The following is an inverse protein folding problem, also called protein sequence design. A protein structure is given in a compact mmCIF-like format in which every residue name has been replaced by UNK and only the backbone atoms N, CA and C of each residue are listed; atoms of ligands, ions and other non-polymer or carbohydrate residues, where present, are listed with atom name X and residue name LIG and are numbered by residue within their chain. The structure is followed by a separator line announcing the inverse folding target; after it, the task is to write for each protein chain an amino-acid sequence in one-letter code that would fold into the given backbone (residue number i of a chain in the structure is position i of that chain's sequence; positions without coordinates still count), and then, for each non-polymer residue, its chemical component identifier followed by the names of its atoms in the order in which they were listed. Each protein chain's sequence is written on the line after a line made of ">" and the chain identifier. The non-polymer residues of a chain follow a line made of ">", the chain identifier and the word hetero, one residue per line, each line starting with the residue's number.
data_IF_979247538432
#
_entry.id   IF_979247538432
#
_cell.length_a   1.000
_cell.length_b   1.000
_cell.length_c   1.000
_cell.angle_alpha   90.00
_cell.angle_beta   90.00
_cell.angle_gamma   90.00
#
_symmetry.space_group_name_H-M   'P 1'
#
loop_
_entity.id
_entity.type
_entity.pdbx_description
1 polymer ?
#
# COMPACT_ATOMS: atom_id res chain seq x y z
N UNK A 1 -6.90 24.00 17.93
CA UNK A 1 -6.38 23.57 19.73
C UNK A 1 -5.90 24.70 19.88
N UNK A 2 -5.84 25.48 20.95
CA UNK A 2 -5.07 26.72 21.74
C UNK A 2 -3.96 26.02 22.19
N UNK A 3 -2.93 26.92 21.95
CA UNK A 3 -2.10 26.42 22.50
C UNK A 3 -1.68 26.84 24.32
N UNK A 4 -1.39 26.33 25.04
CA UNK A 4 -1.69 26.85 26.54
C UNK A 4 -1.08 25.60 27.67
N UNK A 5 -0.48 26.25 28.57
CA UNK A 5 -0.13 25.46 29.54
C UNK A 5 -1.40 25.83 30.86
N UNK A 6 -1.55 24.65 31.09
CA UNK A 6 -3.05 24.70 31.95
C UNK A 6 -2.03 23.59 33.66
N UNK A 7 -2.31 24.10 34.90
CA UNK A 7 -2.35 23.53 35.85
C UNK A 7 -3.19 21.99 36.21
N UNK A 8 -2.98 21.07 36.46
CA UNK A 8 -3.84 19.97 37.08
C UNK A 8 -3.09 19.46 37.88
N UNK A 9 -3.64 19.65 39.20
CA UNK A 9 -3.27 18.99 40.81
C UNK A 9 -1.95 19.80 40.65
N UNK A 10 -1.28 18.84 40.91
CA UNK A 10 0.48 18.73 41.18
C UNK A 10 0.92 18.64 39.87
N UNK A 11 0.57 18.58 38.75
CA UNK A 11 0.99 18.05 37.62
C UNK A 11 0.86 19.72 36.02
N UNK A 12 1.31 19.41 35.46
CA UNK A 12 1.30 20.89 34.17
C UNK A 12 0.91 20.04 33.48
N UNK A 13 -0.26 20.46 32.28
CA UNK A 13 -0.18 19.69 31.10
C UNK A 13 -0.62 21.15 30.36
N UNK A 14 0.75 21.26 29.07
CA UNK A 14 1.10 21.50 28.01
C UNK A 14 0.39 21.19 26.79
N UNK A 15 -0.36 22.00 26.17
CA UNK A 15 -1.19 21.77 24.71
C UNK A 15 -0.62 22.41 23.97
N UNK A 16 0.02 21.50 22.84
CA UNK A 16 0.93 21.83 22.42
C UNK A 16 0.13 21.92 20.81
N UNK A 17 0.78 22.56 19.74
CA UNK A 17 0.37 22.48 18.20
C UNK A 17 0.92 21.09 17.67
N UNK A 18 -0.30 20.41 17.22
CA UNK A 18 0.48 18.75 16.75
C UNK A 18 0.84 18.80 15.58
N UNK A 19 1.12 19.81 14.59
CA UNK A 19 1.40 19.72 13.45
C UNK A 19 2.57 20.65 13.26
N UNK A 20 2.72 21.88 14.37
CA UNK A 20 4.58 22.24 13.74
C UNK A 20 5.47 20.76 14.14
N UNK A 21 5.66 20.13 14.80
CA UNK A 21 7.22 19.13 14.70
C UNK A 21 6.70 18.46 13.33
N UNK A 22 5.42 17.71 13.24
CA UNK A 22 5.58 17.12 12.04
C UNK A 22 5.87 18.03 10.88
N UNK A 23 5.70 18.92 10.64
CA UNK A 23 6.47 20.00 9.34
C UNK A 23 7.43 20.28 9.59
N UNK A 24 8.09 20.76 10.37
CA UNK A 24 9.55 20.69 10.64
C UNK A 24 10.01 19.69 10.14
N UNK A 25 9.69 18.36 10.47
CA UNK A 25 10.29 17.31 9.90
C UNK A 25 9.86 16.53 8.79
N UNK A 26 8.85 17.39 8.13
CA UNK A 26 8.58 16.90 6.38
C UNK A 26 9.77 17.94 5.52
N UNK A 27 9.76 19.13 6.33
CA UNK A 27 10.82 20.34 6.10
C UNK A 27 12.13 19.77 5.89
N UNK A 28 12.61 18.78 6.64
CA UNK A 28 13.86 18.26 6.65
C UNK A 28 14.12 17.06 5.57
N UNK A 29 13.09 15.97 5.21
CA UNK A 29 12.88 14.94 4.69
C UNK A 29 12.78 15.31 3.14
N UNK A 30 11.67 16.57 2.74
CA UNK A 30 11.53 16.78 1.64
C UNK A 30 11.97 18.62 1.12
N UNK A 31 12.51 18.73 0.04
CA UNK A 31 12.54 19.46 -0.84
C UNK A 31 10.97 20.74 -1.29
N UNK A 32 10.73 21.50 0.06
CA UNK A 32 9.53 22.19 -0.08
C UNK A 32 9.56 22.94 -1.32
N UNK A 33 10.93 23.87 -1.46
CA UNK A 33 10.82 24.79 -2.61
C UNK A 33 10.07 24.19 -4.24
N UNK A 34 11.04 22.78 -4.27
CA UNK A 34 10.60 22.21 -5.65
C UNK A 34 9.37 21.85 -6.08
N UNK A 35 8.76 21.36 -4.63
CA UNK A 35 6.97 21.38 -4.80
C UNK A 35 6.77 22.32 -4.60
N UNK A 36 6.76 23.37 -3.79
CA UNK A 36 6.27 24.66 -4.34
C UNK A 36 6.10 25.14 -5.46
N UNK A 37 7.23 25.35 -5.93
CA UNK A 37 7.27 25.30 -7.72
C UNK A 37 6.85 24.78 -8.39
N UNK A 38 6.55 23.51 -8.17
CA UNK A 38 5.59 22.59 -8.77
C UNK A 38 3.73 22.96 -9.05
N UNK A 39 3.88 23.64 -7.59
CA UNK A 39 2.42 24.23 -7.33
C UNK A 39 2.15 25.36 -8.55
N UNK A 40 3.18 26.39 -7.87
CA UNK A 40 3.60 27.90 -8.67
C UNK A 40 3.57 27.66 -9.82
N UNK A 41 3.90 26.60 -10.75
CA UNK A 41 3.93 26.05 -12.10
C UNK A 41 2.11 26.03 -12.93
N UNK A 42 1.10 25.98 -11.72
CA UNK A 42 0.13 25.55 -11.92
C UNK A 42 -0.39 23.98 -11.80
N UNK A 43 0.15 23.48 -11.23
CA UNK A 43 0.29 21.76 -11.19
C UNK A 43 -1.16 21.72 -9.92
N UNK A 44 -1.56 21.06 -10.35
CA UNK A 44 -3.73 20.91 -9.57
C UNK A 44 -3.44 19.69 -9.14
N UNK A 45 -4.11 19.57 -7.35
CA UNK A 45 -4.22 18.61 -7.03
C UNK A 45 -5.46 18.47 -5.93
N UNK A 46 -6.00 17.27 -5.12
CA UNK A 46 -6.94 17.12 -4.46
C UNK A 46 -6.20 16.30 -3.26
N UNK A 47 -6.43 16.37 -1.91
CA UNK A 47 -6.43 15.28 -1.09
C UNK A 47 -7.99 15.34 -0.53
N UNK A 48 -8.03 14.26 -0.15
CA UNK A 48 -9.16 13.75 0.94
C UNK A 48 -9.08 13.21 2.19
N UNK A 49 -8.97 13.95 3.36
CA UNK A 49 -8.77 13.71 4.29
C UNK A 49 -10.13 12.96 4.97
N UNK A 50 -11.04 12.18 4.46
CA UNK A 50 -12.05 11.73 4.56
C UNK A 50 -12.53 12.10 6.17
N UNK A 51 -12.42 13.12 6.51
CA UNK A 51 -12.88 14.02 7.81
C UNK A 51 -12.15 13.53 9.29
N UNK A 52 -11.42 13.06 8.85
CA UNK A 52 -10.05 12.62 9.60
C UNK A 52 -8.70 13.42 10.18
N UNK A 53 -7.86 12.80 10.92
CA UNK A 53 -6.81 13.50 11.65
C UNK A 53 -6.07 14.14 10.76
N UNK A 54 -5.82 13.61 9.40
CA UNK A 54 -5.07 14.28 8.80
C UNK A 54 -5.47 15.50 8.22
N UNK A 55 -6.65 15.88 7.75
CA UNK A 55 -7.27 17.49 7.73
C UNK A 55 -6.40 18.56 7.72
N UNK A 56 -6.21 19.36 9.23
CA UNK A 56 -5.39 19.97 9.93
C UNK A 56 -4.17 20.10 9.09
N UNK A 57 -3.46 18.62 9.34
CA UNK A 57 -2.07 18.64 8.61
C UNK A 57 -1.97 18.78 7.70
N UNK A 58 -2.96 18.32 5.97
CA UNK A 58 -2.76 18.54 4.81
C UNK A 58 -2.91 19.92 4.84
N UNK A 59 -3.90 21.08 5.09
CA UNK A 59 -4.13 22.03 4.64
C UNK A 59 -2.81 22.88 5.05
N UNK A 60 -2.31 22.65 6.71
CA UNK A 60 -1.31 23.44 7.22
C UNK A 60 0.18 23.06 5.93
N UNK A 61 0.33 22.08 5.70
CA UNK A 61 1.15 21.33 4.47
C UNK A 61 1.07 21.46 3.01
N UNK A 62 -0.58 21.41 2.39
CA UNK A 62 0.10 21.98 1.27
C UNK A 62 -0.81 22.97 0.94
N UNK A 63 -1.83 23.37 1.34
CA UNK A 63 -2.16 24.84 1.25
C UNK A 63 -1.65 26.15 1.47
N UNK A 64 -0.99 26.39 3.06
CA UNK A 64 -0.37 26.98 3.49
C UNK A 64 1.34 27.24 3.35
N UNK A 65 1.91 25.98 3.90
CA UNK A 65 3.37 26.05 3.33
C UNK A 65 3.86 25.92 1.93
N UNK A 66 3.00 24.59 1.32
CA UNK A 66 3.66 24.33 -0.56
C UNK A 66 3.03 25.32 -1.14
N UNK A 67 2.02 26.05 -1.03
CA UNK A 67 0.91 27.02 -1.59
C UNK A 67 0.11 26.57 -3.23
N UNK A 68 -0.21 25.22 -2.51
CA UNK A 68 -1.46 24.56 -3.41
C UNK A 68 -2.74 25.38 -3.21
N UNK A 69 -3.36 25.35 -3.94
CA UNK A 69 -5.01 26.11 -4.30
C UNK A 69 -5.39 26.17 -3.10
N UNK A 70 -6.13 26.86 -2.41
CA UNK A 70 -7.12 26.88 -1.46
C UNK A 70 -8.54 25.97 -2.00
N UNK A 71 -8.70 25.07 -0.95
CA UNK A 71 -9.42 23.99 -1.20
C UNK A 71 -8.89 22.32 -1.89
N UNK A 72 -8.00 22.56 -1.99
CA UNK A 72 -7.34 21.41 -2.31
C UNK A 72 -7.45 20.39 -1.22
N UNK A 73 -7.54 20.59 -0.37
CA UNK A 73 -7.80 19.36 0.76
C UNK A 73 -9.14 19.58 0.93
N UNK A 74 -10.23 18.76 0.48
CA UNK A 74 -11.07 18.30 0.73
C UNK A 74 -11.86 17.18 2.02
N UNK A 75 -12.75 17.26 2.67
CA UNK A 75 -13.17 17.00 3.80
C UNK A 75 -11.92 16.80 4.97
N UNK A 76 -11.43 18.10 5.30
CA UNK A 76 -10.38 18.60 5.68
C UNK A 76 -10.92 18.82 7.30
N UNK A 77 -11.79 18.86 7.41
CA UNK A 77 -12.76 19.06 8.95
C UNK A 77 -12.53 17.62 9.55
N UNK A 78 -12.11 17.16 10.77
CA UNK A 78 -11.84 16.00 11.59
C UNK A 78 -13.37 16.20 11.94
N UNK A 79 -14.20 15.13 12.08
CA UNK A 79 -15.24 14.76 12.62
C UNK A 79 -15.61 13.06 13.28
N UNK A 80 -16.19 13.31 14.92
CA UNK A 80 -15.97 12.27 15.43
C UNK A 80 -16.77 10.94 14.62
N UNK A 81 -17.41 10.98 13.83
CA UNK A 81 -18.25 9.72 12.31
C UNK A 81 -17.61 9.70 11.35
N UNK A 82 -16.36 10.70 11.00
CA UNK A 82 -16.15 10.87 10.09
C UNK A 82 -17.07 11.78 9.02
N UNK A 83 -18.25 12.15 9.26
CA UNK A 83 -19.24 12.22 8.04
C UNK A 83 -19.91 11.39 8.05
N UNK A 84 -19.98 10.62 8.63
CA UNK A 84 -21.11 9.09 8.34
C UNK A 84 -20.68 8.24 7.35
N UNK A 85 -19.55 8.25 6.75
CA UNK A 85 -18.55 7.49 5.85
C UNK A 85 -17.59 7.05 6.68
N UNK A 86 -16.95 5.54 5.90
CA UNK A 86 -16.14 5.01 6.07
C UNK A 86 -14.71 5.34 5.64
N UNK A 87 -13.98 5.61 6.40
CA UNK A 87 -12.74 6.62 6.32
C UNK A 87 -11.62 5.51 5.96
N UNK A 88 -11.79 4.28 4.41
CA UNK A 88 -10.77 3.90 4.41
C UNK A 88 -10.57 3.83 2.91
N UNK A 89 -9.13 4.55 2.53
CA UNK A 89 -8.99 4.79 1.23
C UNK A 89 -8.67 4.33 0.42
N UNK A 90 -9.32 3.66 -0.12
CA UNK A 90 -9.78 2.86 -1.63
C UNK A 90 -11.07 3.25 -2.40
N UNK A 91 -10.43 2.52 -3.30
CA UNK A 91 -11.71 2.92 -4.86
C UNK A 91 -12.95 2.70 -4.64
N UNK A 92 -13.87 1.60 -3.78
CA UNK A 92 -14.99 1.99 -3.17
C UNK A 92 -15.60 2.98 -2.49
N UNK A 93 -14.20 3.23 -1.01
CA UNK A 93 -14.39 4.37 -0.32
C UNK A 93 -14.65 5.64 -0.50
N UNK A 94 -13.22 5.88 -1.29
CA UNK A 94 -13.05 7.27 -1.97
C UNK A 94 -14.02 7.34 -3.40
N UNK A 95 -15.16 6.59 -3.65
CA UNK A 95 -15.74 6.97 -4.92
C UNK A 95 -16.12 7.99 -5.86
N UNK A 96 -16.17 9.51 -4.38
CA UNK A 96 -16.25 10.75 -5.14
C UNK A 96 -14.79 11.16 -5.36
N UNK A 97 -13.72 11.28 -4.86
CA UNK A 97 -12.36 10.83 -5.65
C UNK A 97 -11.84 10.34 -6.83
N UNK A 98 -12.26 9.16 -6.81
CA UNK A 98 -12.18 8.62 -8.31
C UNK A 98 -13.05 9.02 -9.16
N UNK A 99 -14.40 8.78 -8.91
CA UNK A 99 -15.02 9.79 -9.84
C UNK A 99 -14.77 11.14 -10.07
N UNK A 100 -14.00 11.91 -9.51
CA UNK A 100 -13.28 13.28 -9.78
C UNK A 100 -11.95 13.22 -10.91
N UNK A 101 -11.26 11.95 -10.46
CA UNK A 101 -9.91 11.64 -11.29
C UNK A 101 -10.45 11.01 -12.66
N UNK A 102 -11.32 10.18 -12.74
CA UNK A 102 -11.50 9.51 -14.13
C UNK A 102 -12.76 10.66 -14.86
N UNK A 103 -13.01 11.78 -14.72
CA UNK A 103 -13.73 12.41 -15.45
C UNK A 103 -12.45 13.77 -16.15
N UNK A 104 -13.53 14.85 -17.19
CA UNK A 104 -12.47 15.51 -17.72
C UNK A 104 -12.50 16.82 -16.85
N UNK A 105 -12.45 16.97 -15.76
CA UNK A 105 -12.16 17.54 -14.98
C UNK A 105 -11.09 17.21 -13.86
N UNK A 106 -10.72 16.29 -13.91
CA UNK A 106 -9.36 15.90 -13.16
C UNK A 106 -8.51 16.64 -12.81
N UNK A 107 -8.03 17.04 -11.73
CA UNK A 107 -6.71 17.39 -11.52
C UNK A 107 -5.23 16.78 -11.93
N UNK A 108 -3.92 17.13 -11.72
CA UNK A 108 -2.96 16.21 -12.06
C UNK A 108 -2.51 15.20 -11.08
N UNK A 109 -2.89 15.52 -10.10
CA UNK A 109 -3.05 14.54 -9.07
C UNK A 109 -3.94 14.33 -8.03
N UNK A 110 -4.08 13.18 -7.42
CA UNK A 110 -5.13 13.31 -6.27
C UNK A 110 -4.54 11.61 -4.77
N UNK A 111 -5.09 12.02 -3.92
CA UNK A 111 -4.71 11.59 -2.90
C UNK A 111 -5.67 11.56 -1.69
N UNK A 112 -5.74 10.43 -0.78
CA UNK A 112 -6.53 10.18 0.34
C UNK A 112 -5.98 9.72 1.28
N UNK A 113 -6.52 10.12 3.18
CA UNK A 113 -6.14 9.68 3.96
C UNK A 113 -6.78 8.38 4.75
N UNK A 114 -6.98 7.63 5.65
CA UNK A 114 -7.53 6.96 6.36
C UNK A 114 -7.62 8.06 7.86
N UNK A 115 -8.96 7.13 8.46
CA UNK A 115 -9.21 7.70 9.99
C UNK A 115 -8.15 7.92 10.78
N UNK A 116 -7.04 7.62 10.67
CA UNK A 116 -5.84 8.02 11.78
C UNK A 116 -4.65 8.11 11.41
N UNK A 117 -5.08 8.23 9.93
CA UNK A 117 -3.42 8.92 8.62
C UNK A 117 -2.85 7.98 8.49
N UNK A 118 -2.62 7.03 8.50
CA UNK A 118 -1.62 5.71 8.62
C UNK A 118 -1.41 5.19 7.35
N UNK A 119 -2.28 5.35 5.91
CA UNK A 119 -2.75 4.45 5.09
C UNK A 119 -2.90 5.66 4.10
N UNK A 120 -2.50 5.36 2.78
CA UNK A 120 -2.65 6.54 1.72
C UNK A 120 -3.47 5.76 0.28
N UNK A 121 -3.69 6.72 -0.15
CA UNK A 121 -4.22 6.62 -1.73
C UNK A 121 -3.60 7.35 -2.99
N UNK A 122 -3.53 6.99 -4.19
CA UNK A 122 -2.83 7.67 -5.40
C UNK A 122 -3.11 7.71 -6.65
N UNK A 123 -3.73 8.92 -6.68
CA UNK A 123 -4.33 8.61 -7.89
C UNK A 123 -3.85 9.64 -9.25
N UNK A 124 -3.43 9.26 -10.64
CA UNK A 124 -3.29 10.20 -11.47
C UNK A 124 -4.32 10.70 -12.21
N UNK A 125 -4.71 11.85 -13.24
CA UNK A 125 -5.54 11.73 -14.48
C UNK A 125 -5.83 10.33 -14.64
N UNK A 126 -6.85 9.78 -15.01
CA UNK A 126 -7.81 8.71 -15.43
C UNK A 126 -6.48 7.33 -14.58
N UNK A 127 -5.91 7.26 -13.85
CA UNK A 127 -5.36 6.28 -13.47
C UNK A 127 -5.48 5.98 -11.71
N UNK A 128 -5.24 5.15 -10.95
CA UNK A 128 -5.26 4.52 -10.07
C UNK A 128 -3.97 3.93 -9.97
N UNK A 129 -3.46 4.34 -9.15
CA UNK A 129 -2.09 3.74 -8.42
C UNK A 129 -2.20 2.94 -7.14
N UNK A 130 -2.10 1.67 -7.72
CA UNK A 130 -1.79 0.13 -6.10
C UNK A 130 -1.18 0.55 -5.65
N UNK A 131 -1.53 0.38 -4.04
CA UNK A 131 -0.56 0.00 -3.32
C UNK A 131 1.11 -0.30 -3.12
N UNK A 132 0.70 -2.03 -3.82
CA UNK A 132 2.26 -2.74 -4.11
C UNK A 132 3.00 -1.23 -5.52
N UNK A 133 2.22 -1.06 -6.23
CA UNK A 133 3.16 -0.02 -7.28
C UNK A 133 3.79 1.10 -6.82
N UNK A 134 2.57 1.85 -6.04
CA UNK A 134 3.41 2.96 -5.00
C UNK A 134 4.42 2.94 -4.43
N UNK A 135 4.95 1.83 -3.40
CA UNK A 135 5.85 1.39 -2.68
C UNK A 135 6.63 1.14 -3.84
N UNK A 136 6.65 0.33 -4.84
CA UNK A 136 8.09 0.29 -5.99
C UNK A 136 8.33 1.46 -6.25
N UNK A 137 7.68 2.09 -6.77
CA UNK A 137 7.87 3.91 -7.55
C UNK A 137 8.31 4.45 -6.24
N UNK A 138 7.71 4.63 -4.84
CA UNK A 138 8.45 5.11 -4.59
C UNK A 138 9.70 5.40 -3.60
N UNK A 139 10.07 3.36 -3.54
CA UNK A 139 11.10 2.97 -3.79
C UNK A 139 12.28 3.18 -4.51
N UNK A 140 11.97 3.16 -5.56
CA UNK A 140 12.85 3.56 -6.51
C UNK A 140 13.40 5.13 -6.92
N UNK A 141 12.53 5.91 -6.49
CA UNK A 141 13.04 7.06 -6.53
C UNK A 141 12.88 8.15 -5.25
N UNK A 142 13.28 7.08 -4.16
CA UNK A 142 13.75 8.19 -2.66
C UNK A 142 14.30 9.03 -2.57
N UNK A 143 15.77 8.79 -3.61
CA UNK A 143 16.85 9.31 -4.05
C UNK A 143 16.44 11.08 -3.89
N UNK A 144 15.33 11.00 -4.75
CA UNK A 144 14.89 12.45 -5.33
C UNK A 144 14.52 13.19 -4.21
N UNK A 145 14.27 12.87 -3.42
CA UNK A 145 13.46 13.20 -1.90
C UNK A 145 15.10 13.60 -0.89
N UNK A 146 15.38 14.84 -0.52
CA UNK A 146 16.78 15.10 0.32
C UNK A 146 16.76 14.47 1.35
N UNK A 147 16.04 13.68 2.51
CA UNK A 147 16.09 12.93 3.56
C UNK A 147 16.44 11.43 3.31
N UNK A 148 16.50 11.10 1.93
CA UNK A 148 16.62 9.49 1.12
C UNK A 148 17.94 9.71 0.34
N UNK A 149 18.60 11.14 0.07
CA UNK A 149 19.19 11.41 -0.88
C UNK A 149 20.75 10.23 -0.82
N UNK A 150 21.30 10.17 0.63
CA UNK A 150 22.13 8.92 0.36
C UNK A 150 21.75 7.60 0.65
N UNK A 151 21.01 7.34 0.19
CA UNK A 151 20.27 5.94 -0.47
C UNK A 151 19.41 4.91 0.91
N UNK A 152 18.86 4.04 0.16
CA UNK A 152 18.31 3.22 1.59
C UNK A 152 19.40 1.88 1.90
N UNK A 153 18.61 1.84 2.91
CA UNK A 153 19.84 0.63 3.88
C UNK A 153 18.96 -0.81 3.77
N UNK A 154 17.70 -0.48 3.16
CA UNK A 154 17.05 -1.91 3.24
C UNK A 154 15.27 -1.51 2.44
N UNK A 155 14.74 -2.03 1.97
CA UNK A 155 13.15 -2.45 2.23
C UNK A 155 12.44 -3.22 2.67
N UNK A 156 11.53 -3.27 3.01
CA UNK A 156 10.15 -4.12 3.14
C UNK A 156 8.81 -4.32 3.33
N UNK A 157 8.41 -5.02 2.72
CA UNK A 157 7.34 -5.12 2.18
C UNK A 157 6.62 -6.69 2.87
N UNK A 158 5.11 -6.35 3.44
CA UNK A 158 4.44 -7.81 4.02
C UNK A 158 4.25 -9.04 2.56
N UNK A 159 4.28 -9.82 3.36
CA UNK A 159 4.32 -11.19 2.37
C UNK A 159 3.47 -11.49 1.69
N UNK A 160 1.74 -10.96 1.33
CA UNK A 160 0.82 -11.19 0.32
C UNK A 160 0.94 -10.03 -0.37
N UNK A 161 2.28 -8.48 -0.36
CA UNK A 161 2.36 -7.42 -1.24
C UNK A 161 2.89 -7.89 -2.16
N UNK A 162 3.31 -6.87 -3.49
CA UNK A 162 4.06 -7.68 -4.75
C UNK A 162 5.16 -7.42 -4.32
N UNK A 163 5.53 -8.55 -5.09
CA UNK A 163 7.01 -8.60 -5.63
C UNK A 163 7.86 -7.65 -6.27
N UNK A 164 6.99 -6.29 -6.60
CA UNK A 164 7.51 -5.41 -7.75
C UNK A 164 8.23 -4.54 -7.26
N UNK A 165 8.56 -4.10 -5.38
CA UNK A 165 9.82 -3.68 -4.69
C UNK A 165 11.01 -4.89 -4.64
N UNK A 166 10.69 -5.60 -4.80
CA UNK A 166 11.76 -6.66 -4.83
C UNK A 166 12.95 -6.74 -5.73
N UNK A 167 12.03 -6.12 -7.26
CA UNK A 167 12.70 -5.91 -8.54
C UNK A 167 13.83 -4.43 -7.91
N UNK A 168 13.10 -3.77 -7.32
CA UNK A 168 13.96 -2.30 -6.90
C UNK A 168 14.97 -2.47 -6.19
N UNK A 169 14.79 -3.28 -5.20
CA UNK A 169 16.02 -3.53 -4.25
C UNK A 169 16.96 -4.47 -4.70
N UNK A 170 16.92 -4.86 -5.69
CA UNK A 170 17.79 -5.75 -6.36
C UNK A 170 18.35 -4.58 -7.48
N UNK A 171 18.22 -4.15 -8.30
CA UNK A 171 18.19 -2.60 -8.84
C UNK A 171 19.30 -1.98 -8.32
N UNK A 172 18.67 -1.35 -6.71
CA UNK A 172 19.34 -0.84 -5.75
C UNK A 172 20.26 -1.67 -5.64
N UNK A 173 20.73 -2.57 -5.02
CA UNK A 173 21.92 -3.71 -4.59
C UNK A 173 21.41 -3.56 -3.26
N UNK A 174 20.20 -3.13 -2.34
CA UNK A 174 19.45 -3.23 -1.37
C UNK A 174 18.97 -4.82 -0.42
N UNK A 175 18.96 -5.35 0.44
CA UNK A 175 18.27 -6.29 1.03
C UNK A 175 16.59 -5.84 0.81
N UNK A 176 15.77 -6.56 0.79
CA UNK A 176 14.30 -6.70 0.46
C UNK A 176 13.73 -7.92 1.24
N UNK A 177 13.06 -7.30 2.62
CA UNK A 177 12.50 -7.84 3.48
C UNK A 177 11.64 -8.35 3.71
N UNK A 178 10.65 -9.94 3.53
CA UNK A 178 9.28 -9.99 3.57
C UNK A 178 9.08 -10.81 4.68
N UNK A 179 7.99 -9.62 5.40
CA UNK A 179 7.67 -10.30 6.47
C UNK A 179 6.14 -10.57 6.29
N UNK A 180 5.38 -10.83 7.79
CA UNK A 180 4.35 -11.28 7.88
C UNK A 180 3.50 -10.02 7.71
N UNK A 181 2.19 -9.94 7.71
CA UNK A 181 1.20 -8.73 7.50
C UNK A 181 1.38 -8.25 9.05
N UNK A 182 1.28 -6.86 9.24
CA UNK A 182 1.72 -6.56 10.90
C UNK A 182 2.51 -5.59 10.82
N UNK A 183 2.58 -4.02 11.12
CA UNK A 183 3.57 -3.24 11.52
C UNK A 183 4.92 -3.37 12.22
N UNK A 184 4.42 -4.37 13.55
CA UNK A 184 5.38 -4.60 14.02
C UNK A 184 6.82 -5.27 13.83
N UNK A 185 6.68 -5.89 12.72
CA UNK A 185 7.78 -6.94 12.14
C UNK A 185 8.67 -5.62 11.46
N UNK A 186 7.97 -4.91 10.51
CA UNK A 186 8.72 -3.37 10.15
C UNK A 186 9.71 -2.65 11.17
N UNK A 187 8.40 -2.50 12.09
CA UNK A 187 9.35 -1.45 13.48
C UNK A 187 10.48 -2.46 13.67
N UNK A 188 10.77 -3.76 14.14
CA UNK A 188 12.10 -4.27 14.29
C UNK A 188 13.27 -4.11 13.15
N UNK A 189 13.05 -4.22 12.04
CA UNK A 189 13.90 -4.02 11.22
C UNK A 189 14.13 -2.30 10.77
N UNK A 190 13.15 -1.28 10.95
CA UNK A 190 13.29 -0.07 11.34
C UNK A 190 14.64 0.47 12.36
N UNK A 191 14.30 -0.27 13.28
CA UNK A 191 14.64 0.26 14.88
C UNK A 191 16.42 -0.20 14.72
N UNK A 192 16.46 -2.02 14.14
CA UNK A 192 17.78 -2.22 13.76
C UNK A 192 18.49 -1.46 12.40
N UNK A 193 17.69 -0.36 11.78
CA UNK A 193 18.59 -0.04 11.13
C UNK A 193 18.61 -0.61 9.26
N UNK A 194 17.54 -1.81 9.20
CA UNK A 194 17.50 -2.65 8.24
C UNK A 194 16.92 -2.54 6.98
N UNK A 195 15.77 -1.85 7.47
CA UNK A 195 15.15 -1.16 6.16
C UNK A 195 14.94 0.54 6.52
N UNK A 196 14.92 1.05 5.51
CA UNK A 196 14.15 2.42 5.01
C UNK A 196 12.96 3.03 4.88
N UNK A 197 12.27 2.04 3.93
CA UNK A 197 10.98 2.03 3.50
C UNK A 197 10.70 1.09 3.78
N UNK A 198 9.23 0.80 4.11
CA UNK A 198 8.83 -0.26 4.07
C UNK A 198 6.82 -0.03 4.01
N UNK A 199 6.23 -0.83 3.10
CA UNK A 199 4.63 -0.84 2.78
C UNK A 199 4.10 -2.49 2.79
N UNK A 200 2.86 -2.06 3.01
CA UNK A 200 1.79 -3.20 2.59
C UNK A 200 1.08 -2.68 1.65
N UNK A 201 0.02 -4.35 0.96
CA UNK A 201 -0.86 -3.95 0.16
C UNK A 201 -2.25 -3.24 0.67
N UNK A 202 -2.23 -3.20 1.75
CA UNK A 202 -3.19 -2.77 2.87
C UNK A 202 -3.22 -1.26 2.41
N UNK A 203 -2.30 -0.26 1.53
CA UNK A 203 -2.07 1.04 1.23
C UNK A 203 -1.10 1.55 2.32
N UNK A 204 -0.96 0.84 3.60
CA UNK A 204 0.19 1.19 4.52
C UNK A 204 1.68 1.43 4.36
N UNK A 205 2.19 2.75 3.94
CA UNK A 205 3.13 3.06 3.11
C UNK A 205 4.25 4.18 4.67
N UNK A 206 5.29 3.90 4.98
CA UNK A 206 6.31 4.37 5.57
C UNK A 206 7.98 4.23 6.23
N UNK A 207 8.38 5.18 6.86
CA UNK A 207 9.79 5.25 6.81
C UNK A 207 10.63 4.90 8.29
N UNK A 208 11.86 5.24 8.37
CA UNK A 208 11.81 5.26 9.20
C UNK A 208 12.09 6.70 10.14
N UNK A 209 11.59 7.61 9.24
CA UNK A 209 11.54 8.92 9.85
C UNK A 209 10.69 8.96 11.24
N UNK A 210 9.63 7.88 11.15
CA UNK A 210 9.02 7.70 12.38
C UNK A 210 8.47 6.32 12.96
N UNK A 211 8.98 5.46 12.65
CA UNK A 211 8.84 4.50 12.33
C UNK A 211 7.37 3.66 12.34
N UNK A 212 6.39 4.49 11.63
CA UNK A 212 5.59 4.02 11.47
C UNK A 212 5.09 4.46 10.31
N UNK A 213 3.50 3.85 9.86
CA UNK A 213 3.16 3.83 8.95
C UNK A 213 2.74 5.91 8.55
N UNK A 214 2.79 6.42 7.61
CA UNK A 214 2.61 7.66 7.36
C UNK A 214 1.71 7.79 5.83
N UNK A 215 0.33 8.23 5.98
CA UNK A 215 -0.05 8.37 4.48
C UNK A 215 0.47 9.88 4.33
N UNK A 216 0.45 10.86 4.94
CA UNK A 216 1.19 12.04 4.51
C UNK A 216 2.22 12.26 3.62
N UNK A 217 3.42 11.35 4.42
CA UNK A 217 4.68 11.43 4.09
C UNK A 217 4.44 10.68 3.14
N UNK A 218 3.67 9.70 2.62
CA UNK A 218 3.69 9.08 0.85
C UNK A 218 3.59 10.06 -0.06
N UNK A 219 2.28 11.27 0.18
CA UNK A 219 2.22 11.41 -0.55
C UNK A 219 2.98 12.99 -0.62
N UNK A 220 3.58 13.36 0.16
CA UNK A 220 4.81 14.68 -0.34
C UNK A 220 6.28 13.71 -0.86
N UNK A 221 6.45 12.33 -0.78
CA UNK A 221 7.11 11.60 -1.24
C UNK A 221 6.61 11.37 -2.95
N UNK A 222 5.40 11.35 -3.22
CA UNK A 222 5.08 11.39 -4.53
C UNK A 222 5.26 12.39 -5.14
N UNK A 223 4.77 13.89 -4.47
CA UNK A 223 5.27 15.29 -4.84
C UNK A 223 6.36 15.60 -5.17
N UNK A 224 7.53 14.88 -4.44
CA UNK A 224 8.63 15.15 -4.30
C UNK A 224 9.30 14.41 -5.77
N UNK A 225 8.70 13.22 -6.19
CA UNK A 225 9.09 12.80 -7.41
C UNK A 225 8.33 12.59 -8.67
N UNK A 226 7.40 13.69 -8.48
CA UNK A 226 6.64 14.34 -9.62
C UNK A 226 6.95 15.95 -9.59
N UNK A 227 7.59 16.47 -9.14
CA UNK A 227 8.36 17.84 -8.57
C UNK A 227 9.61 17.54 -9.55
N UNK A 228 10.49 16.36 -8.92
CA UNK A 228 11.42 15.97 -10.27
C UNK A 228 11.74 15.75 -11.19
N UNK A 229 11.13 14.84 -11.61
CA UNK A 229 10.77 14.04 -13.12
C UNK A 229 9.73 15.39 -13.91
N UNK A 230 8.97 16.09 -13.57
CA UNK A 230 7.96 17.01 -14.14
C UNK A 230 7.17 15.92 -15.13
N UNK A 231 6.75 15.26 -14.83
CA UNK A 231 5.96 14.24 -15.46
C UNK A 231 4.87 13.75 -14.72
N UNK A 232 3.53 13.58 -15.28
CA UNK A 232 2.34 12.74 -14.24
C UNK A 232 2.25 11.64 -13.80
N UNK A 233 1.85 11.12 -13.29
CA UNK A 233 1.71 10.04 -12.80
C UNK A 233 1.99 8.84 -13.25
N UNK A 234 1.14 8.95 -14.82
CA UNK A 234 0.77 7.93 -15.61
C UNK A 234 2.18 7.76 -16.79
N UNK A 235 2.91 8.59 -16.60
CA UNK A 235 3.92 8.50 -17.01
C UNK A 235 5.12 8.07 -16.27
N UNK A 236 5.03 8.41 -14.89
CA UNK A 236 6.07 7.80 -13.78
C UNK A 236 6.09 6.04 -13.53
N UNK A 237 4.47 6.18 -13.26
CA UNK A 237 3.92 4.16 -13.87
C UNK A 237 4.84 3.72 -14.80
N UNK A 238 4.17 4.09 -15.77
CA UNK A 238 4.77 3.35 -17.07
C UNK A 238 6.06 3.51 -17.33
N UNK A 239 6.96 4.21 -17.12
CA UNK A 239 8.38 4.58 -16.99
C UNK A 239 8.95 3.34 -15.62
N UNK A 240 8.24 3.53 -14.91
CA UNK A 240 8.51 2.75 -13.76
C UNK A 240 8.11 1.15 -14.24
N UNK A 241 6.91 0.41 -15.06
CA UNK A 241 6.61 -0.70 -15.49
C UNK A 241 7.93 -0.66 -16.72
N UNK A 242 8.34 0.05 -17.62
CA UNK A 242 9.27 -0.18 -18.64
C UNK A 242 10.40 -0.37 -18.49
N UNK A 243 10.72 0.17 -17.22
CA UNK A 243 12.20 -0.21 -16.52
C UNK A 243 12.34 -1.67 -15.41
N UNK A 244 11.14 -2.22 -14.75
CA UNK A 244 11.54 -2.98 -14.12
C UNK A 244 10.19 -4.10 -13.87
N UNK A 245 9.60 -3.84 -15.35
CA UNK A 245 8.15 -4.69 -15.58
C UNK A 245 6.76 -4.66 -14.69
N UNK A 246 5.77 -5.03 -15.01
CA UNK A 246 4.43 -5.00 -14.73
C UNK A 246 4.09 -6.05 -13.34
N UNK A 247 3.80 -5.76 -12.71
CA UNK A 247 3.87 -7.32 -11.50
C UNK A 247 1.76 -6.57 -11.55
N UNK A 248 1.11 -7.22 -12.56
CA UNK A 248 -0.44 -7.58 -12.07
C UNK A 248 -0.80 -7.87 -10.58
N UNK A 249 -1.55 -7.46 -10.17
CA UNK A 249 -1.82 -8.07 -9.03
C UNK A 249 -3.02 -7.62 -8.85
N UNK A 250 -3.77 -8.39 -7.93
CA UNK A 250 -5.44 -7.76 -7.18
C UNK A 250 -5.80 -9.13 -6.13
N UNK A 251 -6.14 -8.40 -5.56
CA UNK A 251 -6.37 -9.54 -3.75
C UNK A 251 -8.10 -9.32 -4.55
N UNK A 252 -8.71 -10.68 -3.99
CA UNK A 252 -10.10 -11.05 -4.17
C UNK A 252 -10.00 -11.64 -2.54
N UNK A 253 -11.40 -10.74 -1.73
CA UNK A 253 -12.14 -11.18 -0.81
C UNK A 253 -12.98 -12.10 -0.91
N UNK A 254 -13.29 -12.97 -0.34
CA UNK A 254 -14.54 -13.98 0.28
C UNK A 254 -14.62 -13.64 1.64
N UNK A 255 -15.82 -12.66 2.07
CA UNK A 255 -16.43 -12.02 3.10
C UNK A 255 -17.90 -13.28 3.55
N UNK A 256 -17.72 -12.72 5.11
CA UNK A 256 -18.91 -13.56 5.94
C UNK A 256 -19.18 -15.13 5.63
N UNK A 257 -17.49 -15.98 4.97
CA UNK A 257 -17.65 -17.38 4.87
C UNK A 257 -18.05 -17.64 6.71
N UNK A 258 -18.82 -18.87 6.38
CA UNK A 258 -18.91 -20.07 8.03
C UNK A 258 -17.46 -20.29 8.08
N UNK A 259 -16.80 -20.31 9.19
CA UNK A 259 -15.66 -20.45 10.01
C UNK A 259 -15.23 -21.67 9.30
N UNK A 260 -16.32 -22.74 9.76
CA UNK A 260 -15.99 -24.06 9.00
C UNK A 260 -15.15 -24.48 7.20
N UNK A 261 -15.99 -23.77 6.42
CA UNK A 261 -15.49 -23.51 5.16
C UNK A 261 -14.61 -22.71 4.70
N UNK A 262 -14.07 -21.96 5.69
CA UNK A 262 -12.89 -20.73 5.57
C UNK A 262 -11.75 -21.65 5.91
N UNK A 263 -11.72 -22.46 6.68
CA UNK A 263 -11.14 -23.79 7.26
C UNK A 263 -10.62 -24.86 6.74
N UNK A 264 -11.97 -25.26 6.12
CA UNK A 264 -12.14 -26.67 4.93
C UNK A 264 -11.24 -26.05 4.22
N UNK A 265 -11.02 -24.53 3.35
CA UNK A 265 -10.43 -24.39 1.97
C UNK A 265 -8.60 -24.23 2.45
N UNK A 266 -8.57 -23.30 3.42
CA UNK A 266 -6.84 -23.47 4.03
C UNK A 266 -6.43 -24.66 4.37
N UNK A 267 -6.89 -25.86 5.21
CA UNK A 267 -6.73 -27.18 5.98
C UNK A 267 -6.71 -27.44 4.34
N UNK A 268 -7.43 -27.91 3.56
CA UNK A 268 -7.79 -28.71 2.07
C UNK A 268 -6.24 -28.17 1.39
N UNK A 269 -6.45 -27.21 0.84
CA UNK A 269 -4.59 -26.80 0.60
C UNK A 269 -3.33 -27.10 1.02
N UNK A 270 -2.99 -26.99 2.46
CA UNK A 270 -2.12 -27.02 3.29
C UNK A 270 -1.84 -28.42 3.40
N UNK A 271 -2.77 -29.23 3.21
CA UNK A 271 -2.60 -30.80 3.21
C UNK A 271 -1.31 -31.22 2.06
N UNK A 272 -2.22 -30.43 0.81
CA UNK A 272 -1.38 -31.02 -0.15
C UNK A 272 -0.19 -30.31 -0.82
N UNK A 273 0.20 -28.90 0.05
CA UNK A 273 1.53 -28.77 0.06
C UNK A 273 3.32 -28.98 -0.49
N UNK A 274 3.22 -30.32 0.00
CA UNK A 274 4.58 -31.27 -0.03
C UNK A 274 4.37 -31.99 -1.22
N UNK A 275 2.80 -32.08 -1.98
CA UNK A 275 2.96 -32.55 -3.12
C UNK A 275 2.79 -32.05 -4.36
N UNK A 276 3.10 -30.22 -3.88
CA UNK A 276 2.26 -29.44 -4.97
C UNK A 276 3.44 -29.02 -6.26
N UNK A 277 4.80 -28.69 -5.54
CA UNK A 277 5.57 -28.33 -6.32
C UNK A 277 6.05 -29.41 -7.75
N UNK A 278 6.42 -28.86 -9.13
CA UNK A 278 6.12 -29.80 -9.91
C UNK A 278 4.58 -30.05 -10.49
N UNK A 279 3.68 -30.01 -10.08
CA UNK A 279 2.47 -30.04 -10.91
C UNK A 279 2.20 -29.21 -11.10
N UNK A 280 1.02 -28.84 -12.23
CA UNK A 280 0.19 -28.24 -13.10
C UNK A 280 -1.35 -27.99 -12.77
N UNK A 281 -1.41 -26.85 -12.13
CA UNK A 281 -2.65 -25.96 -12.36
C UNK A 281 -3.23 -25.53 -13.65
N UNK A 282 -4.32 -25.26 -14.00
CA UNK A 282 -4.30 -24.67 -15.37
C UNK A 282 -3.34 -24.16 -16.20
N UNK A 283 -2.86 -25.36 -16.37
CA UNK A 283 -1.30 -24.39 -17.37
C UNK A 283 -0.29 -23.80 -16.68
N UNK A 284 -0.50 -23.36 -15.62
CA UNK A 284 0.38 -23.29 -15.20
C UNK A 284 1.37 -24.12 -14.26
N UNK A 285 3.07 -24.32 -14.08
CA UNK A 285 4.01 -25.05 -13.31
C UNK A 285 3.98 -24.73 -11.97
N UNK A 286 3.83 -25.37 -10.75
CA UNK A 286 4.01 -24.88 -9.60
C UNK A 286 5.61 -25.03 -9.09
N UNK A 287 5.87 -24.09 -9.01
CA UNK A 287 7.72 -24.07 -8.32
C UNK A 287 7.72 -24.69 -7.31
N UNK A 288 7.04 -23.73 -6.11
CA UNK A 288 7.08 -23.89 -4.57
C UNK A 288 5.56 -24.00 -4.42
N UNK A 289 5.57 -23.93 -3.09
CA UNK A 289 4.52 -24.01 -2.12
C UNK A 289 4.35 -24.37 -0.99
N UNK A 290 4.60 -23.27 -0.38
CA UNK A 290 4.77 -23.52 1.60
C UNK A 290 3.48 -22.54 2.35
N UNK A 291 3.59 -22.62 3.38
CA UNK A 291 2.94 -21.72 4.68
C UNK A 291 4.00 -21.27 5.23
N UNK A 292 3.51 -20.07 4.77
CA UNK A 292 4.57 -18.88 5.37
C UNK A 292 5.09 -19.13 6.84
N UNK A 293 6.46 -18.74 8.01
CA UNK A 293 7.06 -18.62 8.73
C UNK A 293 7.75 -17.86 8.74
N UNK A 294 8.10 -16.98 9.20
CA UNK A 294 8.61 -15.81 9.64
C UNK A 294 9.74 -16.49 10.68
N UNK A 295 10.97 -15.98 10.28
CA UNK A 295 11.93 -15.60 11.43
C UNK A 295 12.59 -14.39 11.82
N UNK A 296 12.54 -13.49 12.57
CA UNK A 296 12.65 -12.17 12.49
C UNK A 296 14.29 -12.08 12.85
N UNK A 297 14.51 -11.71 11.96
CA UNK A 297 16.24 -11.74 11.88
C UNK A 297 16.84 -10.40 13.01
N UNK A 298 16.01 -9.90 13.68
CA UNK A 298 16.75 -8.77 14.76
C UNK A 298 16.18 -9.55 16.23
N UNK A 299 15.17 -10.13 16.52
CA UNK A 299 14.71 -10.65 18.08
C UNK A 299 14.74 -11.80 17.91
N UNK A 300 14.92 -12.64 16.76
CA UNK A 300 15.22 -14.28 16.56
C UNK A 300 13.89 -15.06 16.76
N UNK A 301 12.68 -14.45 16.77
CA UNK A 301 11.25 -14.62 17.21
C UNK A 301 10.49 -15.35 15.88
N UNK A 302 9.80 -16.48 15.99
CA UNK A 302 9.51 -17.13 14.87
C UNK A 302 7.43 -16.55 15.15
N UNK A 303 7.12 -16.44 13.95
CA UNK A 303 5.83 -16.17 13.87
C UNK A 303 5.23 -17.12 12.41
N UNK A 304 4.80 -18.54 13.14
CA UNK A 304 4.25 -19.39 11.53
C UNK A 304 2.74 -18.88 11.42
N UNK A 305 2.62 -20.20 9.94
CA UNK A 305 1.56 -20.11 9.43
C UNK A 305 0.64 -18.64 9.19
N UNK A 306 1.18 -18.31 8.75
CA UNK A 306 1.37 -16.20 8.62
C UNK A 306 0.34 -16.15 7.16
N UNK A 307 0.24 -17.28 5.98
CA UNK A 307 -0.66 -17.65 4.61
C UNK A 307 0.91 -18.58 4.17
N UNK A 308 -0.32 -18.92 3.03
CA UNK A 308 -0.11 -20.14 1.98
C UNK A 308 0.49 -19.49 1.21
N UNK A 309 1.45 -19.58 0.43
CA UNK A 309 1.89 -19.25 -0.61
C UNK A 309 2.46 -20.02 -1.89
N UNK A 310 2.08 -19.74 -2.76
CA UNK A 310 1.84 -20.81 -4.55
C UNK A 310 2.56 -20.06 -4.97
N UNK A 311 4.10 -20.10 -5.48
CA UNK A 311 4.67 -19.65 -6.55
C UNK A 311 4.63 -20.74 -8.33
N UNK A 312 4.90 -20.34 -8.95
CA UNK A 312 5.02 -20.69 -10.40
C UNK A 312 6.10 -20.22 -11.27
N UNK A 313 6.23 -21.35 -11.98
CA UNK A 313 7.92 -21.51 -12.94
C UNK A 313 7.79 -20.25 -14.06
N UNK A 314 6.31 -19.42 -14.06
CA UNK A 314 6.61 -17.84 -14.52
C UNK A 314 6.69 -16.87 -14.02
N UNK A 315 7.14 -16.92 -13.01
CA UNK A 315 6.80 -16.10 -11.40
C UNK A 315 5.58 -15.94 -10.97
N UNK A 316 4.43 -16.44 -11.53
CA UNK A 316 3.37 -15.60 -10.68
C UNK A 316 3.06 -16.20 -9.46
N UNK A 317 2.46 -15.65 -8.74
CA UNK A 317 2.16 -16.27 -7.09
C UNK A 317 0.54 -15.59 -6.41
N UNK A 318 0.09 -17.54 -5.98
CA UNK A 318 -0.50 -16.79 -5.11
C UNK A 318 -0.51 -17.25 -3.64
N UNK A 319 -0.98 -16.00 -2.70
CA UNK A 319 -1.38 -15.86 -1.18
C UNK A 319 -2.47 -16.16 -0.77
N UNK A 320 -2.62 -17.02 0.05
CA UNK A 320 -3.77 -16.89 0.86
C UNK A 320 -4.14 -16.95 1.96
N UNK A 321 -5.01 -15.76 2.96
CA UNK A 321 -4.60 -15.86 4.25
C UNK A 321 -6.54 -15.74 4.87
N UNK A 322 -6.65 -16.48 6.23
CA UNK A 322 -7.91 -15.68 6.52
C UNK A 322 -7.76 -14.80 7.49
N UNK A 323 -8.71 -13.61 7.66
CA UNK A 323 -8.87 -12.85 8.17
C UNK A 323 -10.16 -12.82 8.82
N UNK A 324 -9.86 -12.24 10.34
CA UNK A 324 -11.42 -11.98 11.09
C UNK A 324 -12.03 -13.41 11.74
N UNK A 325 -11.71 -14.23 11.87
CA UNK A 325 -11.85 -15.24 12.65
C UNK A 325 -12.67 -15.36 13.72
N UNK A 326 -13.45 -14.13 14.01
CA UNK A 326 -14.43 -13.62 15.14
C UNK A 326 -15.79 -14.27 15.06
N UNK A 327 -16.61 -13.55 15.98
CA UNK A 327 -18.19 -14.34 15.85
C UNK A 327 -18.92 -13.87 14.44
N UNK A 328 -18.21 -13.12 13.69
CA UNK A 328 -19.74 -12.50 12.42
C UNK A 328 -18.89 -12.89 10.79
N UNK A 329 -18.05 -14.31 11.07
CA UNK A 329 -17.83 -15.19 9.93
C UNK A 329 -16.36 -14.92 9.23
N UNK A 330 -15.90 -15.57 8.61
CA UNK A 330 -14.43 -15.35 7.94
C UNK A 330 -13.94 -14.70 6.72
N UNK A 331 -13.01 -14.00 6.74
CA UNK A 331 -12.92 -13.16 5.32
C UNK A 331 -11.72 -14.46 4.81
N UNK A 332 -12.12 -14.58 3.49
CA UNK A 332 -10.80 -15.91 2.94
C UNK A 332 -10.07 -14.64 2.18
N UNK A 333 -8.94 -14.51 1.70
CA UNK A 333 -8.10 -13.31 1.13
C UNK A 333 -7.33 -14.23 0.15
N UNK A 334 -7.44 -13.70 -0.77
CA UNK A 334 -6.55 -14.75 -2.41
C UNK A 334 -5.75 -13.33 -3.10
N UNK A 335 -4.72 -13.24 -2.81
CA UNK A 335 -3.88 -12.13 -3.89
C UNK A 335 -3.61 -13.16 -4.35
N UNK A 336 -3.82 -12.37 -5.82
CA UNK A 336 -3.14 -12.98 -6.95
C UNK A 336 -1.88 -11.90 -7.64
N UNK A 337 -0.68 -12.70 -8.50
CA UNK A 337 -0.11 -11.72 -8.75
C UNK A 337 0.63 -12.37 -9.85
N UNK A 338 1.15 -11.60 -11.28
CA UNK A 338 1.88 -11.77 -12.16
C UNK A 338 2.81 -10.62 -13.44
N UNK A 339 3.73 -11.68 -13.20
CA UNK A 339 4.96 -10.64 -13.58
C UNK A 339 4.86 -10.88 -15.27
N UNK A 340 5.22 -9.32 -15.73
CA UNK A 340 5.08 -9.32 -17.40
C UNK A 340 5.68 -8.57 -17.58
N UNK A 341 7.11 -8.91 -18.43
CA UNK A 341 8.53 -7.91 -18.51
C UNK A 341 8.24 -7.47 -19.76
N UNK A 342 7.46 -7.52 -20.55
CA UNK A 342 7.19 -7.41 -22.16
C UNK A 342 6.22 -5.52 -22.16
N UNK A 343 6.78 -4.84 -22.02
CA UNK A 343 5.81 -3.38 -22.41
C UNK A 343 4.55 -3.70 -23.19
N UNK A 344 4.43 -4.50 -23.97
CA UNK A 344 3.44 -4.34 -24.81
C UNK A 344 2.24 -4.77 -24.46
N UNK A 345 2.94 -5.58 -23.29
CA UNK A 345 1.57 -6.48 -22.27
C UNK A 345 1.52 -5.62 -20.99
N UNK A 346 1.92 -4.03 -20.95
CA UNK A 346 1.61 -3.92 -19.90
C UNK A 346 0.20 -2.71 -20.10
N UNK A 347 -0.32 -2.99 -20.83
CA UNK A 347 -1.96 -1.99 -21.43
C UNK A 347 -3.01 -3.26 -20.98
N UNK A 348 -2.89 -4.67 -20.63
CA UNK A 348 -3.85 -5.15 -19.84
C UNK A 348 -4.85 -4.98 -18.66
N UNK A 349 -6.13 -5.52 -19.05
CA UNK A 349 -6.72 -5.29 -17.88
C UNK A 349 -6.46 -5.95 -17.05
N UNK A 350 -6.30 -5.84 -15.75
CA UNK A 350 -5.77 -6.59 -14.80
C UNK A 350 -6.31 -7.93 -14.27
N UNK A 351 -7.83 -8.12 -14.49
CA UNK A 351 -8.41 -9.72 -14.06
C UNK A 351 -8.12 -10.44 -15.33
N UNK A 352 -8.22 -9.60 -16.71
CA UNK A 352 -7.74 -10.73 -17.96
C UNK A 352 -6.46 -10.69 -17.92
N UNK A 353 -5.37 -9.97 -17.35
CA UNK A 353 -3.61 -10.68 -17.45
C UNK A 353 -3.82 -12.10 -16.01
N UNK A 354 -4.96 -11.37 -14.92
CA UNK A 354 -4.80 -12.67 -14.04
C UNK A 354 -5.64 -14.32 -14.18
N UNK A 355 -6.59 -13.92 -15.22
CA UNK A 355 -7.80 -14.84 -15.58
C UNK A 355 -6.78 -16.39 -15.17
N UNK A 356 -5.63 -16.67 -16.06
CA UNK A 356 -5.43 -18.25 -15.77
C UNK A 356 -4.95 -18.21 -14.50
N UNK A 357 -4.31 -17.61 -14.09
CA UNK A 357 -4.02 -17.71 -12.22
C UNK A 357 -5.35 -17.81 -11.38
N UNK A 358 -6.18 -16.89 -11.54
CA UNK A 358 -7.85 -17.14 -11.13
C UNK A 358 -7.97 -18.38 -11.38
N UNK A 359 -7.88 -19.00 -12.23
CA UNK A 359 -8.31 -20.51 -12.70
C UNK A 359 -7.58 -21.79 -11.88
N UNK A 360 -5.92 -21.16 -11.70
CA UNK A 360 -5.51 -22.34 -11.46
C UNK A 360 -5.59 -22.14 -9.76
N UNK A 361 -5.66 -20.82 -9.73
CA UNK A 361 -6.13 -20.77 -7.69
C UNK A 361 -7.24 -21.39 -7.61
N UNK A 362 -8.80 -21.67 -8.73
CA UNK A 362 -9.95 -22.33 -8.11
C UNK A 362 -9.26 -23.91 -8.29
N UNK A 363 -8.91 -24.20 -9.32
CA UNK A 363 -8.48 -25.76 -9.12
C UNK A 363 -7.90 -26.47 -7.96
N UNK A 364 -6.75 -25.36 -7.52
CA UNK A 364 -6.04 -25.97 -6.12
C UNK A 364 -6.92 -25.66 -5.17
N UNK A 365 -7.72 -24.36 -4.61
CA UNK A 365 -8.35 -24.61 -3.57
C UNK A 365 -9.76 -25.16 -3.45
N UNK A 366 -10.26 -25.11 -4.49
CA UNK A 366 -11.59 -25.44 -4.53
C UNK A 366 -12.72 -24.46 -3.87
N UNK A 367 -12.32 -22.95 -3.86
CA UNK A 367 -13.06 -22.07 -3.51
C UNK A 367 -15.05 -22.05 -3.60
N UNK A 368 -15.13 -22.26 -4.72
CA UNK A 368 -16.82 -22.93 -5.37
C UNK A 368 -17.46 -23.62 -4.96
N UNK A 369 -16.49 -24.75 -4.87
CA UNK A 369 -16.81 -26.17 -4.81
C UNK A 369 -17.20 -26.13 -2.95
N UNK A 370 -16.76 -25.61 -2.15
CA UNK A 370 -16.79 -25.72 -0.76
C UNK A 370 -17.43 -24.50 -0.04
N UNK A 371 -17.33 -23.10 -0.73
CA UNK A 371 -17.90 -22.47 -0.10
C UNK A 371 -19.68 -21.47 -0.88
N UNK A 372 -19.37 -22.49 -1.89
CA UNK A 372 -20.51 -22.03 -3.09
C UNK A 372 -20.25 -20.61 -3.80
N UNK A 373 -19.74 -20.15 -3.45
CA UNK A 373 -19.11 -18.49 -3.88
C UNK A 373 -18.59 -18.65 -4.95
N UNK A 374 -19.13 -18.33 -6.21
CA UNK A 374 -18.19 -18.06 -7.85
C UNK A 374 -17.72 -17.35 -7.97
N UNK A 375 -17.65 -16.09 -7.46
CA UNK A 375 -16.36 -14.94 -7.62
C UNK A 375 -16.64 -14.33 -5.97
N UNK A 376 -15.29 -13.55 -6.23
CA UNK A 376 -14.89 -12.87 -4.62
C UNK A 376 -16.04 -11.70 -4.21
N UNK A 377 -16.03 -11.48 -3.23
CA UNK A 377 -17.28 -10.03 -2.62
C UNK A 377 -16.98 -9.07 -3.33
N UNK A 378 -15.25 -8.88 -2.80
CA UNK A 378 -14.26 -7.47 -2.95
C UNK A 378 -13.37 -7.82 -3.86
N UNK A 379 -13.20 -7.10 -4.90
CA UNK A 379 -11.69 -7.09 -5.30
C UNK A 379 -11.32 -5.51 -5.80
N UNK A 380 -9.85 -5.72 -4.77
CA UNK A 380 -9.08 -4.21 -5.30
C UNK A 380 -7.20 -4.77 -5.72
#
# INVERSE_FOLDING_TARGET
>A
SVVSTQPLGDMTVDVIDPVADYLDLMRRLFDFDAIGKLFAGGFTMRFDAMHAVTGPYARAILEDELGAAPGTVMNGEPRPDFGGVHPDPNPIHAHELMALMFSDRAPDFAAASDGDGDRNMILGRGVYVTPSDSLAVLAANADLAPGYAGGLKGIARSMPTSQAVDRVAEALRVHCYETPTGWKFFGNLLDAGMASICGEESAGTGSDHVREKDGLWAVLLWLSVLAAKQQSVAEVISAHWRQFGRNYYSRHDYEGLPAEDANQIMNGVRSKLRGLAGKTANGLTIAHADDFSYHDPVDSSVSSNQGIRIQFEDGSRVVMRLSGTGTVGATLRVYLERYEPDPAQHHLDEQVALDQLIKATEEIAGIAAISGRTAPDVRT
#
